data_IF_343390658653
#
_entry.id   IF_343390658653
#
_cell.length_a   1.000
_cell.length_b   1.000
_cell.length_c   1.000
_cell.angle_alpha   90.00
_cell.angle_beta   90.00
_cell.angle_gamma   90.00
#
_symmetry.space_group_name_H-M   'P 1'
#
loop_
_entity.id
_entity.type
_entity.pdbx_description
1 polymer ?
#
# COMPACT_ATOMS: atom_id res chain seq x y z
N UNK A 1 5.28 -0.01 -9.18
CA UNK A 1 4.98 -0.11 -7.95
C UNK A 1 5.71 -0.31 -6.71
N UNK A 2 7.10 -0.30 -6.81
CA UNK A 2 8.27 -0.23 -6.10
C UNK A 2 8.55 1.56 -6.42
N UNK A 3 8.75 1.86 -7.18
CA UNK A 3 9.08 3.32 -7.88
C UNK A 3 7.22 4.51 -6.96
N UNK A 4 5.98 3.53 -7.37
CA UNK A 4 5.40 4.62 -7.04
C UNK A 4 5.18 4.74 -5.75
N UNK A 5 5.39 3.68 -4.55
CA UNK A 5 5.56 3.66 -3.41
C UNK A 5 6.64 4.69 -2.98
N UNK A 6 7.71 5.07 -3.59
CA UNK A 6 8.58 5.89 -2.84
C UNK A 6 8.28 7.18 -3.65
N UNK A 7 7.60 7.15 -4.47
CA UNK A 7 7.23 8.97 -4.92
C UNK A 7 5.84 9.36 -4.33
N UNK A 8 4.66 8.23 -3.63
CA UNK A 8 3.84 8.85 -2.58
C UNK A 8 4.20 8.81 -1.55
N UNK A 9 5.49 7.79 -0.98
CA UNK A 9 5.72 8.45 0.36
C UNK A 9 6.44 9.66 0.35
N UNK A 10 7.65 10.15 -0.27
CA UNK A 10 8.17 11.87 -0.54
C UNK A 10 7.01 12.19 -0.64
N UNK A 11 5.93 12.62 -1.66
CA UNK A 11 4.99 13.21 -1.66
C UNK A 11 4.01 13.39 -0.34
N UNK A 12 3.70 12.06 0.45
CA UNK A 12 3.10 12.30 1.67
C UNK A 12 3.53 13.20 2.76
N UNK A 13 5.46 12.71 2.64
CA UNK A 13 6.28 13.04 3.97
C UNK A 13 6.95 14.53 3.75
N UNK A 14 7.10 14.81 2.70
CA UNK A 14 7.55 15.91 2.09
C UNK A 14 6.82 16.95 1.64
N UNK A 15 5.78 16.48 1.10
CA UNK A 15 4.61 17.67 0.33
C UNK A 15 3.68 18.12 1.59
N UNK A 16 2.80 17.17 1.36
CA UNK A 16 1.54 17.23 2.37
C UNK A 16 1.67 17.84 3.94
N UNK A 17 2.66 16.64 4.53
CA UNK A 17 3.26 16.86 6.17
C UNK A 17 2.19 16.83 7.20
N UNK A 18 1.41 17.39 7.11
CA UNK A 18 -0.36 17.55 7.79
C UNK A 18 -0.98 16.00 7.42
N UNK A 19 -1.11 15.17 8.36
CA UNK A 19 -1.57 14.09 8.84
C UNK A 19 -3.33 14.20 8.46
N UNK A 20 -3.59 15.43 8.95
CA UNK A 20 -5.05 15.70 9.10
C UNK A 20 -5.65 15.99 7.82
N UNK A 21 -4.86 16.43 6.58
CA UNK A 21 -5.56 16.59 5.19
C UNK A 21 -6.46 15.01 5.07
N UNK A 22 -6.88 15.85 4.13
CA UNK A 22 -8.38 14.89 3.24
C UNK A 22 -6.94 14.13 2.21
N UNK A 23 -5.94 15.19 1.66
CA UNK A 23 -5.22 14.41 0.69
C UNK A 23 -4.47 13.14 1.23
N UNK A 24 -3.86 13.07 2.73
CA UNK A 24 -3.31 12.94 3.80
C UNK A 24 -3.94 10.94 3.37
N UNK A 25 -5.13 10.62 3.66
CA UNK A 25 -5.85 9.55 3.78
C UNK A 25 -5.73 8.80 2.73
N UNK A 26 -6.00 9.65 1.27
CA UNK A 26 -6.06 9.19 0.14
C UNK A 26 -4.54 8.54 -0.31
N UNK A 27 -3.52 9.42 0.31
CA UNK A 27 -2.29 8.78 -0.12
C UNK A 27 -1.37 7.71 0.49
N UNK A 28 -2.22 7.57 1.85
CA UNK A 28 -1.84 6.69 2.86
C UNK A 28 -2.52 5.27 2.03
N UNK A 29 -4.10 5.54 1.74
CA UNK A 29 -4.66 4.00 0.98
C UNK A 29 -3.58 3.77 -0.37
N UNK A 30 -3.27 5.21 -1.13
CA UNK A 30 -2.50 4.26 -2.10
C UNK A 30 -1.08 4.08 -2.00
N UNK A 31 -0.71 4.77 -0.70
CA UNK A 31 1.05 4.11 -0.77
C UNK A 31 0.78 2.64 -0.44
N UNK A 32 0.08 2.03 0.42
CA UNK A 32 0.06 0.49 1.38
C UNK A 32 -0.41 -0.24 -0.14
N UNK A 33 -1.20 -0.04 -0.96
CA UNK A 33 -1.60 -0.56 -2.54
C UNK A 33 -0.42 -0.76 -3.02
N UNK A 34 0.33 0.78 -3.43
CA UNK A 34 1.76 0.05 -4.41
C UNK A 34 2.68 -0.36 -3.60
N UNK A 35 2.87 -0.19 -1.81
CA UNK A 35 3.81 -1.10 -1.28
C UNK A 35 3.31 -2.86 -1.11
N UNK A 36 2.34 -2.91 -1.03
CA UNK A 36 1.77 -4.77 -1.13
C UNK A 36 2.37 -5.12 -2.81
N UNK A 37 1.66 -4.37 -3.59
CA UNK A 37 2.02 -4.99 -5.12
C UNK A 37 3.32 -4.74 -5.43
N UNK A 38 3.90 -4.07 -4.61
CA UNK A 38 6.02 -4.24 -5.24
C UNK A 38 6.45 -5.21 -3.58
N UNK A 39 5.78 -5.91 -2.69
CA UNK A 39 6.00 -6.54 -1.80
C UNK A 39 5.02 -7.61 -1.74
N UNK A 40 4.94 -8.81 -2.06
CA UNK A 40 3.07 -9.54 -1.93
C UNK A 40 3.74 -10.18 -0.95
N UNK A 41 4.47 -10.46 -0.37
CA UNK A 41 4.48 -11.53 0.86
C UNK A 41 4.27 -10.75 2.39
N UNK A 42 4.13 -9.13 2.31
CA UNK A 42 3.64 -8.92 3.34
C UNK A 42 2.39 -8.98 3.85
N UNK A 43 1.99 -8.97 5.07
CA UNK A 43 2.74 -8.47 6.54
C UNK A 43 3.93 -10.11 6.79
N UNK A 44 4.19 -10.41 5.81
CA UNK A 44 4.71 -12.22 6.02
C UNK A 44 6.39 -11.87 5.50
N UNK A 45 7.68 -12.31 5.82
CA UNK A 45 8.42 -12.26 4.75
C UNK A 45 9.57 -11.31 4.97
N UNK A 46 10.08 -10.70 4.15
CA UNK A 46 11.06 -9.61 4.14
C UNK A 46 10.58 -8.83 3.47
N UNK A 47 10.35 -7.12 4.06
CA UNK A 47 10.02 -6.20 2.96
C UNK A 47 10.86 -4.82 3.38
N UNK A 48 11.20 -3.62 2.38
CA UNK A 48 12.30 -2.67 2.90
C UNK A 48 11.24 -1.83 4.04
N UNK A 49 11.87 -1.20 4.96
CA UNK A 49 11.52 -0.02 6.17
C UNK A 49 10.98 1.07 5.61
N UNK A 50 9.72 1.36 5.47
CA UNK A 50 8.66 2.84 4.90
C UNK A 50 8.96 3.97 6.30
N UNK A 51 8.95 5.07 5.95
CA UNK A 51 8.41 5.92 6.77
C UNK A 51 6.93 5.50 8.20
N UNK A 52 7.67 6.15 9.18
CA UNK A 52 6.41 5.21 10.33
C UNK A 52 5.76 6.16 10.38
N UNK A 53 5.78 7.97 10.06
CA UNK A 53 4.73 8.78 9.81
C UNK A 53 3.66 8.40 8.90
N UNK A 54 3.78 7.41 8.19
CA UNK A 54 3.20 6.63 7.30
C UNK A 54 2.24 5.29 8.16
N UNK A 55 1.21 5.49 8.84
CA UNK A 55 0.64 4.75 9.90
C UNK A 55 0.03 3.34 9.05
N UNK A 56 -0.45 2.23 9.73
CA UNK A 56 -0.89 0.77 9.08
C UNK A 56 -2.50 1.43 9.30
N UNK A 57 -2.95 2.74 9.64
CA UNK A 57 -4.13 3.34 9.05
C UNK A 57 -4.79 3.64 8.31
N UNK A 58 -6.03 2.99 7.81
CA UNK A 58 -6.70 3.45 6.28
C UNK A 58 -7.47 2.43 6.04
N UNK A 59 -8.61 2.49 5.68
CA UNK A 59 -9.38 1.72 4.99
C UNK A 59 -9.17 0.59 4.27
N UNK A 60 -7.86 0.46 3.55
CA UNK A 60 -7.22 -0.53 2.43
C UNK A 60 -6.21 -1.59 3.56
N UNK A 61 -5.30 -0.93 4.42
CA UNK A 61 -4.35 -1.22 4.66
C UNK A 61 -4.85 -2.18 5.91
N UNK A 62 -6.09 -1.80 6.51
CA UNK A 62 -7.06 -2.72 7.93
C UNK A 62 -7.51 -3.70 7.83
N UNK A 63 -8.18 -3.57 6.21
CA UNK A 63 -8.74 -5.07 5.75
C UNK A 63 -7.65 -5.50 5.19
N UNK A 64 -6.44 -5.12 4.57
CA UNK A 64 -5.22 -6.16 3.94
C UNK A 64 -4.90 -7.06 5.25
N UNK A 65 -4.63 -6.22 6.92
CA UNK A 65 -4.46 -6.86 7.57
C UNK A 65 -4.82 -7.83 8.34
N UNK A 66 -6.30 -7.15 8.46
CA UNK A 66 -7.21 -8.75 8.80
C UNK A 66 -7.37 -9.90 8.20
N UNK A 67 -7.88 -9.72 6.68
CA UNK A 67 -7.55 -10.67 5.65
C UNK A 67 -6.05 -11.68 5.72
N UNK A 68 -4.67 -11.11 5.85
CA UNK A 68 -3.82 -11.60 5.96
C UNK A 68 -2.85 -11.86 7.07
N UNK A 69 -3.37 -11.84 8.29
CA UNK A 69 -2.93 -11.95 9.68
C UNK A 69 -3.42 -13.54 10.30
N UNK A 70 -4.42 -13.60 9.22
CA UNK A 70 -5.34 -15.05 9.53
C UNK A 70 -4.63 -15.98 8.93
N UNK A 71 -3.48 -16.26 7.81
CA UNK A 71 -2.99 -16.84 7.52
C UNK A 71 -1.74 -17.91 7.81
N UNK A 72 -1.21 -18.64 8.02
CA UNK A 72 -0.30 -19.26 8.87
C UNK A 72 1.01 -19.07 7.39
N UNK A 73 2.35 -18.27 7.85
CA UNK A 73 3.33 -18.05 7.15
C UNK A 73 4.00 -19.49 6.77
N UNK A 74 3.64 -20.06 6.49
CA UNK A 74 4.57 -21.70 6.09
C UNK A 74 4.42 -21.73 4.32
N UNK A 75 3.17 -21.10 4.25
CA UNK A 75 2.92 -21.24 2.36
C UNK A 75 3.37 -20.17 1.86
N UNK A 76 4.78 -20.68 1.20
CA UNK A 76 5.34 -19.57 -0.20
C UNK A 76 3.97 -19.02 -1.14
N UNK A 77 3.47 -17.73 -1.15
CA UNK A 77 2.55 -17.63 -2.03
C UNK A 77 2.97 -17.98 -2.97
N UNK A 78 2.20 -18.99 -4.00
CA UNK A 78 1.82 -19.62 -4.90
C UNK A 78 1.97 -18.28 -6.02
N UNK A 79 2.22 -18.46 -7.16
CA UNK A 79 2.50 -17.53 -8.53
C UNK A 79 0.63 -16.97 -8.82
N UNK A 80 0.08 -18.05 -8.92
CA UNK A 80 -1.24 -17.58 -9.09
C UNK A 80 -1.92 -16.44 -7.86
N UNK A 81 -1.37 -16.85 -6.70
CA UNK A 81 -1.79 -15.99 -5.89
C UNK A 81 -1.90 -14.68 -5.91
N UNK A 82 0.12 -14.26 -6.44
CA UNK A 82 0.87 -13.36 -6.08
C UNK A 82 -0.53 -11.95 -7.80
N UNK A 83 -0.49 -13.15 -8.58
CA UNK A 83 -1.31 -12.82 -10.28
C UNK A 83 -2.82 -12.06 -9.54
N UNK A 84 -3.02 -12.65 -8.71
CA UNK A 84 -4.66 -12.55 -7.78
C UNK A 84 -4.61 -11.04 -6.90
N UNK A 85 -3.55 -10.75 -6.30
CA UNK A 85 -3.26 -9.67 -5.24
C UNK A 85 -2.76 -8.58 -6.22
N UNK A 86 -1.99 -8.86 -7.32
CA UNK A 86 -1.87 -7.98 -8.59
C UNK A 86 -2.84 -6.94 -9.27
N UNK A 87 -3.83 -8.14 -9.51
CA UNK A 87 -4.98 -7.87 -10.11
C UNK A 87 -6.05 -6.75 -9.32
N UNK A 88 -6.10 -7.51 -7.79
CA UNK A 88 -7.11 -6.42 -7.32
C UNK A 88 -6.51 -5.39 -6.63
N UNK A 89 -5.42 -4.86 -6.58
CA UNK A 89 -4.44 -4.21 -6.33
C UNK A 89 -4.69 -3.33 -7.43
N UNK A 90 -4.25 -3.66 -8.71
CA UNK A 90 -4.52 -2.59 -10.08
C UNK A 90 -5.95 -2.17 -10.11
N UNK A 91 -7.60 -3.09 -9.67
CA UNK A 91 -8.42 -2.54 -9.60
C UNK A 91 -9.10 -1.29 -8.69
N UNK A 92 -8.71 -1.83 -7.62
CA UNK A 92 -8.70 -1.07 -6.16
C UNK A 92 -7.61 0.42 -6.47
N UNK A 93 -6.70 0.24 -7.19
CA UNK A 93 -5.76 1.74 -7.51
C UNK A 93 -6.65 2.43 -8.65
N UNK A 94 -7.41 1.61 -9.68
CA UNK A 94 -8.25 2.26 -10.93
C UNK A 94 -9.50 2.88 -10.29
N UNK A 95 -9.69 2.67 -9.49
CA UNK A 95 -11.16 2.90 -8.37
C UNK A 95 -10.42 4.67 -7.66
N UNK A 96 -9.60 4.96 -7.43
CA UNK A 96 -9.02 5.64 -6.76
C UNK A 96 -8.05 6.69 -7.47
N UNK A 97 -7.78 6.26 -8.67
CA UNK A 97 -7.20 7.63 -9.80
C UNK A 97 -7.81 8.09 -11.05
N UNK A 98 -8.01 9.03 -11.34
CA UNK A 98 -6.91 10.17 -10.76
C UNK A 98 -7.40 11.26 -9.82
N UNK A 99 -7.05 12.35 -8.90
CA UNK A 99 -5.83 13.40 -9.42
C UNK A 99 -6.08 13.59 -7.86
N UNK A 100 -4.58 14.64 -7.73
CA UNK A 100 -4.64 15.88 -8.22
C UNK A 100 -2.97 16.21 -8.86
N UNK A 101 -3.02 17.29 -9.25
CA UNK A 101 -1.83 17.79 -10.82
C UNK A 101 -0.80 17.57 -10.24
N UNK A 102 -0.21 16.56 -9.53
CA UNK A 102 1.10 17.13 -8.65
C UNK A 102 2.04 16.46 -8.43
N UNK A 103 1.94 15.16 -8.66
CA UNK A 103 3.07 13.77 -8.62
C UNK A 103 3.62 13.98 -9.95
#
# INVERSE_FOLDING_TARGET
>A
WSVLTRQVESWLVDTIQDVRAPEWAWGCDTFWMAFIAANPDFPWGSWPNWNPKISLEGKFIESWMVDNLTIPADSSLSQHILDEIHISIWDDFQLIFPFPSYL
#
